data_IF_214382816606
#
_entry.id   IF_214382816606
#
_cell.length_a   1.000
_cell.length_b   1.000
_cell.length_c   1.000
_cell.angle_alpha   90.00
_cell.angle_beta   90.00
_cell.angle_gamma   90.00
#
_symmetry.space_group_name_H-M   'P 1'
#
loop_
_entity.id
_entity.type
_entity.pdbx_description
1 polymer ?
#
# COMPACT_ATOMS: atom_id res chain seq x y z
N UNK A 1 -2.54 47.02 1.60
CA UNK A 1 -3.45 46.90 2.94
C UNK A 1 -4.59 46.52 1.98
N UNK A 2 -5.10 46.92 0.99
CA UNK A 2 -6.04 46.23 -0.26
C UNK A 2 -5.76 44.61 -0.58
N UNK A 3 -4.80 44.19 -0.86
CA UNK A 3 -4.30 43.27 -1.95
C UNK A 3 -4.11 42.09 0.01
N UNK A 4 -3.43 42.68 1.02
CA UNK A 4 -4.17 41.53 2.04
C UNK A 4 -4.86 41.48 2.41
N UNK A 5 -6.26 42.05 2.40
CA UNK A 5 -7.49 41.92 2.71
C UNK A 5 -8.13 41.05 1.97
N UNK A 6 -7.49 41.51 0.14
CA UNK A 6 -8.44 39.99 -0.35
C UNK A 6 -7.81 38.95 -0.29
N UNK A 7 -6.60 38.72 0.10
CA UNK A 7 -5.83 37.65 0.33
C UNK A 7 -6.48 36.80 1.51
N UNK A 8 -6.89 37.66 2.18
CA UNK A 8 -7.70 37.19 4.09
C UNK A 8 -9.30 36.48 3.48
N UNK A 9 -9.59 37.28 2.39
CA UNK A 9 -11.08 37.31 2.42
C UNK A 9 -11.33 35.88 1.71
N UNK A 10 -10.03 35.70 0.61
CA UNK A 10 -10.03 34.38 -0.43
C UNK A 10 -10.04 33.36 0.56
N UNK A 11 -9.15 33.42 1.31
CA UNK A 11 -8.74 32.28 2.88
C UNK A 11 -9.94 31.90 3.60
N UNK A 12 -10.79 33.00 4.06
CA UNK A 12 -11.80 32.73 4.76
C UNK A 12 -13.01 32.00 4.39
N UNK A 13 -13.42 32.60 2.77
CA UNK A 13 -14.27 31.88 1.81
C UNK A 13 -13.94 30.54 1.69
N UNK A 14 -12.72 30.27 1.37
CA UNK A 14 -12.18 28.81 1.40
C UNK A 14 -12.48 28.06 2.36
N UNK A 15 -12.21 28.70 3.97
CA UNK A 15 -12.13 27.59 4.99
C UNK A 15 -13.61 27.54 4.83
N UNK A 16 -14.72 28.75 4.85
CA UNK A 16 -15.68 28.46 5.43
C UNK A 16 -16.32 27.80 4.66
N UNK A 17 -16.20 27.33 3.06
CA UNK A 17 -16.62 26.24 2.07
C UNK A 17 -16.27 25.44 2.29
N UNK A 18 -15.02 25.09 2.41
CA UNK A 18 -14.47 23.66 2.91
C UNK A 18 -15.23 23.03 4.37
N UNK A 19 -15.25 23.67 5.83
CA UNK A 19 -16.08 23.30 6.36
C UNK A 19 -17.49 23.30 6.40
N UNK A 20 -18.58 23.87 5.21
CA UNK A 20 -20.09 23.85 5.05
C UNK A 20 -19.81 22.18 4.59
N UNK A 21 -18.80 22.27 3.28
CA UNK A 21 -18.92 20.68 2.77
C UNK A 21 -18.67 19.71 3.80
N UNK A 22 -17.66 19.90 4.60
CA UNK A 22 -17.50 18.89 5.47
C UNK A 22 -18.33 18.57 6.50
N UNK A 23 -19.59 19.77 6.64
CA UNK A 23 -20.26 19.69 7.91
C UNK A 23 -21.50 19.20 7.06
N UNK A 24 -21.93 19.25 6.04
CA UNK A 24 -23.04 19.00 4.99
C UNK A 24 -22.99 17.19 4.86
N UNK A 25 -21.65 16.74 4.48
CA UNK A 25 -21.47 15.40 4.24
C UNK A 25 -20.57 14.51 5.24
N UNK A 26 -21.26 15.03 6.65
CA UNK A 26 -20.39 14.51 7.67
C UNK A 26 -20.54 13.15 7.69
N UNK A 27 -21.92 12.11 7.30
CA UNK A 27 -22.16 10.69 7.33
C UNK A 27 -20.87 10.00 6.42
N UNK A 28 -20.45 10.41 5.04
CA UNK A 28 -20.17 10.56 4.30
C UNK A 28 -18.45 10.46 5.01
N UNK A 29 -18.22 11.61 5.59
CA UNK A 29 -17.05 11.97 5.84
C UNK A 29 -16.83 10.82 7.11
N UNK A 30 -17.36 10.90 7.91
CA UNK A 30 -17.33 9.41 8.91
C UNK A 30 -16.92 8.26 8.32
N UNK A 31 -18.25 7.46 7.56
CA UNK A 31 -17.68 6.58 6.71
C UNK A 31 -16.14 6.13 6.34
N UNK A 32 -15.43 7.24 5.31
CA UNK A 32 -14.39 7.22 4.98
C UNK A 32 -13.48 7.11 5.95
N UNK A 33 -13.79 7.82 6.88
CA UNK A 33 -12.60 8.27 8.22
C UNK A 33 -12.59 6.47 9.11
N UNK A 34 -14.05 5.95 8.96
CA UNK A 34 -13.66 4.46 9.41
C UNK A 34 -13.27 3.50 8.21
N UNK A 35 -13.48 3.75 6.99
CA UNK A 35 -12.72 2.63 6.24
C UNK A 35 -11.62 2.83 6.38
N UNK A 36 -10.55 4.05 6.18
CA UNK A 36 -9.30 4.40 6.23
C UNK A 36 -8.66 3.79 7.86
N UNK A 37 -9.35 3.60 8.96
CA UNK A 37 -8.99 2.61 9.84
C UNK A 37 -8.90 1.07 9.50
N UNK A 38 -10.15 0.66 9.19
CA UNK A 38 -9.79 -0.80 8.50
C UNK A 38 -8.75 -0.80 7.39
N UNK A 39 -8.71 -0.20 6.47
CA UNK A 39 -7.86 -0.87 5.41
C UNK A 39 -6.86 -0.14 5.15
N UNK A 40 -6.68 0.92 6.24
CA UNK A 40 -5.09 2.11 5.27
C UNK A 40 -4.93 2.99 4.57
N UNK A 41 -5.70 2.47 3.25
CA UNK A 41 -5.59 3.22 2.20
C UNK A 41 -6.76 3.15 1.45
N UNK A 42 -7.44 3.51 0.70
CA UNK A 42 -8.07 3.51 -0.17
C UNK A 42 -8.18 3.96 -1.70
N UNK A 43 -8.29 2.82 -2.89
CA UNK A 43 -8.22 3.53 -4.22
C UNK A 43 -9.83 4.80 -4.63
N UNK A 44 -9.92 5.24 -5.92
CA UNK A 44 -10.61 6.28 -6.54
C UNK A 44 -11.81 5.62 -6.15
N UNK A 45 -11.91 4.37 -6.65
CA UNK A 45 -13.22 3.67 -6.92
C UNK A 45 -13.60 3.25 -6.14
N UNK A 46 -12.99 2.63 -4.67
CA UNK A 46 -13.94 2.26 -3.30
C UNK A 46 -14.10 3.52 -2.81
N UNK A 47 -13.53 4.56 -2.96
CA UNK A 47 -13.79 5.91 -2.47
C UNK A 47 -15.21 6.75 -2.93
N UNK A 48 -15.42 6.33 -4.37
CA UNK A 48 -16.61 6.94 -5.30
C UNK A 48 -17.72 5.98 -4.67
N UNK A 49 -17.12 4.58 -4.35
CA UNK A 49 -18.15 3.46 -3.78
C UNK A 49 -19.15 3.83 -2.73
N UNK A 50 -17.88 4.16 -1.65
CA UNK A 50 -18.10 4.53 0.17
C UNK A 50 -18.93 5.81 0.18
N UNK A 51 -19.17 6.60 -0.96
CA UNK A 51 -20.32 7.54 -1.10
C UNK A 51 -21.32 7.22 -1.33
N UNK A 52 -21.82 6.33 -2.20
CA UNK A 52 -22.33 5.66 -2.36
C UNK A 52 -23.37 4.64 -1.95
N UNK A 53 -22.50 4.32 -0.31
CA UNK A 53 -22.66 3.25 0.57
C UNK A 53 -22.42 1.88 0.31
N UNK A 54 -21.45 1.63 -0.36
CA UNK A 54 -20.58 0.82 -0.44
C UNK A 54 -19.64 0.14 0.12
N UNK A 55 -19.20 -0.78 0.72
CA UNK A 55 -17.48 -1.00 1.97
C UNK A 55 -16.83 -1.29 1.02
N UNK A 56 -15.39 -1.49 1.10
CA UNK A 56 -14.67 -2.04 0.73
C UNK A 56 -14.24 -3.29 0.66
N UNK A 57 -13.89 -4.24 -0.10
CA UNK A 57 -14.00 -5.69 0.61
C UNK A 57 -12.52 -6.01 -0.04
N UNK A 58 -11.49 -6.08 1.35
CA UNK A 58 -10.07 -6.98 0.84
C UNK A 58 -10.39 -8.51 1.49
N UNK A 59 -9.81 -9.57 0.17
CA UNK A 59 -9.70 -11.36 1.16
C UNK A 59 -8.63 -10.52 2.18
N UNK A 60 -9.25 -11.20 3.69
CA UNK A 60 -8.68 -11.22 4.70
C UNK A 60 -7.15 -12.11 4.21
N UNK A 61 -5.92 -11.10 4.17
CA UNK A 61 -4.49 -11.62 4.31
C UNK A 61 -4.00 -12.55 5.71
N UNK A 62 -5.30 -13.19 6.31
CA UNK A 62 -4.97 -14.11 7.18
C UNK A 62 -4.50 -15.38 6.89
N UNK A 63 -4.56 -15.92 6.24
CA UNK A 63 -3.70 -16.73 5.06
C UNK A 63 -2.43 -17.03 5.97
N UNK A 64 -1.78 -18.32 5.85
CA UNK A 64 -0.42 -18.03 6.75
C UNK A 64 0.91 -17.52 5.24
N UNK A 65 0.81 -15.99 5.53
CA UNK A 65 2.44 -15.97 4.77
C UNK A 65 3.10 -16.87 5.00
N UNK A 66 3.26 -17.49 3.92
CA UNK A 66 4.95 -18.47 3.54
C UNK A 66 5.33 -16.63 2.91
N UNK A 67 6.63 -16.23 3.71
CA UNK A 67 7.34 -15.31 3.78
C UNK A 67 8.34 -16.23 3.14
N UNK A 68 8.08 -16.08 1.78
CA UNK A 68 9.75 -16.95 1.01
C UNK A 68 10.01 -15.83 1.24
N UNK A 69 11.05 -15.39 2.10
CA UNK A 69 12.48 -15.20 2.07
C UNK A 69 13.03 -15.12 1.12
N UNK A 70 12.90 -13.68 0.03
CA UNK A 70 13.62 -13.61 -1.59
C UNK A 70 15.18 -13.42 -1.56
N UNK A 71 16.04 -14.52 -0.65
CA UNK A 71 17.05 -14.50 -0.63
C UNK A 71 17.63 -15.74 -1.97
N UNK A 72 18.57 -15.53 -3.12
CA UNK A 72 18.12 -16.72 -3.64
C UNK A 72 19.54 -17.04 -3.33
N UNK A 73 19.15 -18.19 -2.55
CA UNK A 73 20.86 -19.29 -1.63
C UNK A 73 21.40 -19.21 -3.15
N UNK A 74 22.67 -18.80 -3.18
CA UNK A 74 23.75 -19.07 -4.08
C UNK A 74 24.43 -20.19 -4.05
N UNK A 75 24.03 -21.34 -4.58
CA UNK A 75 24.20 -22.24 -4.94
C UNK A 75 23.65 -24.15 -4.39
N UNK A 76 23.23 -24.86 -5.44
CA UNK A 76 23.28 -25.77 -5.83
C UNK A 76 22.89 -26.42 -7.05
N UNK A 77 23.82 -26.70 -8.20
CA UNK A 77 23.94 -27.58 -9.08
C UNK A 77 22.97 -28.98 -9.49
N UNK A 78 22.74 -28.77 -10.92
CA UNK A 78 21.99 -30.03 -11.44
C UNK A 78 21.84 -29.60 -12.98
N UNK A 79 22.97 -29.45 -14.04
CA UNK A 79 22.47 -29.80 -15.41
C UNK A 79 24.29 -30.05 -16.05
N UNK A 80 24.35 -31.47 -16.35
CA UNK A 80 25.51 -31.81 -17.08
C UNK A 80 25.32 -31.82 -18.67
N UNK A 81 26.68 -30.63 -18.69
CA UNK A 81 26.59 -30.46 -19.95
C UNK A 81 27.80 -32.14 -20.65
N UNK A 82 26.67 -32.46 -21.65
CA UNK A 82 27.83 -33.93 -21.97
C UNK A 82 29.25 -33.72 -22.80
N UNK A 83 29.95 -32.25 -22.88
CA UNK A 83 31.29 -32.50 -23.45
C UNK A 83 31.93 -31.30 -22.27
N UNK A 84 33.31 -31.75 -21.58
CA UNK A 84 33.96 -30.55 -20.79
C UNK A 84 34.75 -31.95 -19.94
N UNK A 85 36.44 -32.09 -19.71
CA UNK A 85 37.25 -33.13 -19.73
C UNK A 85 37.67 -32.80 -18.28
N UNK A 86 37.99 -33.50 -17.67
CA UNK A 86 38.53 -33.84 -16.10
C UNK A 86 39.04 -33.51 -15.15
N UNK A 87 38.77 -32.12 -14.58
CA UNK A 87 39.78 -32.04 -13.59
C UNK A 87 39.31 -31.96 -12.26
N UNK A 88 40.06 -32.61 -11.12
CA UNK A 88 40.11 -32.94 -10.08
C UNK A 88 40.19 -32.39 -8.72
N UNK A 89 39.52 -32.94 -7.82
CA UNK A 89 39.47 -32.25 -6.36
C UNK A 89 39.09 -30.93 -5.69
N UNK A 90 38.23 -31.43 -4.84
CA UNK A 90 38.41 -30.61 -3.44
C UNK A 90 37.06 -30.49 -2.77
N UNK A 91 36.38 -31.84 -2.33
CA UNK A 91 35.43 -31.36 -0.91
C UNK A 91 35.66 -30.62 0.46
N UNK A 92 35.46 -29.88 1.09
CA UNK A 92 35.54 -30.25 2.81
C UNK A 92 33.88 -30.49 3.48
N UNK A 93 33.82 -31.29 4.02
CA UNK A 93 32.79 -31.67 4.81
C UNK A 93 32.76 -30.59 5.90
N UNK A 94 31.45 -30.84 6.21
CA UNK A 94 30.65 -29.67 7.22
C UNK A 94 31.01 -30.10 8.68
N UNK A 95 31.87 -29.61 9.49
CA UNK A 95 31.84 -30.11 11.35
C UNK A 95 30.63 -28.98 11.88
N UNK A 96 30.30 -29.53 13.12
CA UNK A 96 29.04 -29.62 13.87
C UNK A 96 29.05 -27.73 14.41
#
# INVERSE_FOLDING_TARGET
RIIDQEVRKLIEDGEASAKEILSTYHDQWEAIAQALLEFETLTGDELRALMDGVQPVRPDDSGPSNKASGVPSAGKSGKKRPDAPPEAGLEPQPGS
#
